data_IF_507608880521
#
_entry.id   IF_507608880521
#
_cell.length_a   1.000
_cell.length_b   1.000
_cell.length_c   1.000
_cell.angle_alpha   90.00
_cell.angle_beta   90.00
_cell.angle_gamma   90.00
#
_symmetry.space_group_name_H-M   'P 1'
#
loop_
_entity.id
_entity.type
_entity.pdbx_description
1 polymer ?
#
# COMPACT_ATOMS: atom_id res chain seq x y z
N UNK A 1 -9.67 -5.61 -4.63
CA UNK A 1 -10.71 -5.26 -3.73
C UNK A 1 -10.48 -4.62 -2.52
N UNK A 2 -9.24 -3.76 -2.60
CA UNK A 2 -8.41 -3.50 -1.43
C UNK A 2 -9.37 -2.54 -0.86
N UNK A 3 -9.86 -1.50 -1.74
CA UNK A 3 -10.57 -0.50 -0.97
C UNK A 3 -11.89 -0.52 -0.38
N UNK A 4 -12.49 -2.11 -0.79
CA UNK A 4 -13.85 -2.47 -0.37
C UNK A 4 -13.53 -2.76 1.38
N UNK A 5 -15.17 -3.20 1.83
CA UNK A 5 -15.11 -3.32 2.98
C UNK A 5 -14.38 -5.06 3.60
N UNK A 6 -14.23 -5.25 4.12
CA UNK A 6 -13.60 -6.27 4.68
C UNK A 6 -13.91 -7.53 4.57
N UNK A 7 -15.01 -8.16 4.39
CA UNK A 7 -15.87 -9.17 3.70
C UNK A 7 -15.98 -9.05 2.29
N UNK A 8 -15.19 -8.46 1.77
CA UNK A 8 -14.81 -8.86 0.17
C UNK A 8 -13.78 -9.08 0.07
N UNK A 9 -13.29 -10.01 -0.86
CA UNK A 9 -11.95 -10.80 -1.07
C UNK A 9 -11.61 -10.05 -2.53
N UNK A 10 -10.32 -10.20 -2.67
CA UNK A 10 -9.76 -9.82 -4.07
C UNK A 10 -8.68 -10.61 -4.68
N UNK A 11 -8.35 -11.27 -5.48
CA UNK A 11 -7.28 -11.48 -6.06
C UNK A 11 -6.41 -11.28 -7.60
N UNK A 12 -5.32 -10.32 -7.84
CA UNK A 12 -5.22 -9.69 -9.01
C UNK A 12 -3.34 -10.84 -9.06
N UNK A 13 -3.59 -11.13 -10.53
CA UNK A 13 -3.10 -11.97 -11.18
C UNK A 13 -2.32 -10.63 -12.20
N UNK A 14 -0.76 -11.07 -12.31
CA UNK A 14 -0.09 -10.58 -13.35
C UNK A 14 1.04 -11.39 -13.62
N UNK A 15 1.05 -11.10 -15.19
CA UNK A 15 2.47 -12.36 -15.67
C UNK A 15 3.41 -11.60 -15.64
N UNK A 16 4.34 -12.48 -17.27
CA UNK A 16 5.54 -11.93 -17.26
C UNK A 16 5.94 -10.74 -18.00
N UNK A 17 5.07 -9.89 -18.64
CA UNK A 17 5.06 -8.80 -18.73
C UNK A 17 5.09 -8.03 -18.10
N UNK A 18 4.42 -7.94 -17.01
CA UNK A 18 4.04 -7.03 -15.67
C UNK A 18 2.92 -6.40 -15.50
N UNK A 19 1.97 -7.01 -16.54
CA UNK A 19 0.50 -6.83 -16.84
C UNK A 19 -0.30 -7.26 -16.27
N UNK A 20 -1.41 -6.69 -15.68
CA UNK A 20 -2.27 -7.55 -14.64
C UNK A 20 -3.51 -8.74 -16.25
N UNK A 21 -2.94 -9.96 -15.91
CA UNK A 21 -3.87 -10.62 -16.86
C UNK A 21 -5.06 -10.39 -17.77
N UNK A 22 -5.60 -10.71 -18.88
CA UNK A 22 -6.45 -10.18 -19.32
C UNK A 22 -6.64 -11.61 -19.88
N UNK A 23 -8.14 -12.22 -20.62
CA UNK A 23 -8.08 -12.94 -21.59
C UNK A 23 -7.24 -13.53 -23.13
N UNK A 24 -7.01 -15.11 -23.11
CA UNK A 24 -7.58 -15.96 -22.50
C UNK A 24 -7.76 -16.67 -21.29
N UNK A 25 -5.81 -15.66 -20.70
CA UNK A 25 -5.51 -16.65 -19.74
C UNK A 25 -6.26 -16.50 -18.11
N UNK A 26 -7.20 -15.54 -18.10
CA UNK A 26 -7.82 -15.17 -16.60
C UNK A 26 -8.65 -16.72 -16.95
N UNK A 27 -9.19 -16.80 -18.15
CA UNK A 27 -10.68 -17.95 -18.43
C UNK A 27 -9.81 -18.84 -18.37
N UNK A 28 -8.75 -19.48 -18.34
CA UNK A 28 -8.18 -20.62 -18.35
C UNK A 28 -7.27 -20.97 -16.76
N UNK A 29 -6.86 -20.13 -16.14
CA UNK A 29 -6.71 -19.81 -14.64
C UNK A 29 -8.00 -20.34 -13.60
N UNK A 30 -9.16 -19.05 -14.15
CA UNK A 30 -10.38 -19.64 -13.70
C UNK A 30 -11.16 -20.73 -14.06
N UNK A 31 -10.67 -21.43 -15.00
CA UNK A 31 -11.32 -22.95 -15.21
C UNK A 31 -10.16 -23.64 -14.62
N UNK A 32 -9.26 -24.12 -14.20
CA UNK A 32 -8.30 -24.71 -13.24
C UNK A 32 -8.80 -24.35 -11.94
N UNK A 33 -9.16 -23.13 -11.40
CA UNK A 33 -9.89 -23.20 -9.95
C UNK A 33 -11.04 -23.97 -9.91
N UNK A 34 -11.75 -23.74 -11.14
CA UNK A 34 -13.42 -24.71 -10.67
C UNK A 34 -13.04 -25.89 -10.98
N UNK A 35 -12.42 -26.58 -11.80
CA UNK A 35 -12.27 -28.05 -11.23
C UNK A 35 -11.88 -28.44 -10.14
N UNK A 36 -11.27 -27.88 -8.92
CA UNK A 36 -10.90 -28.13 -7.16
C UNK A 36 -12.57 -28.14 -6.89
N UNK A 37 -12.78 -29.40 -6.89
CA UNK A 37 -14.07 -29.71 -5.78
C UNK A 37 -13.76 -30.13 -4.41
N UNK A 38 -12.86 -30.05 -3.89
CA UNK A 38 -12.60 -29.95 -2.47
C UNK A 38 -11.13 -29.93 -2.17
N UNK A 39 -11.36 -29.09 -0.85
CA UNK A 39 -9.87 -28.49 -0.31
C UNK A 39 -8.61 -29.63 -0.39
N UNK A 40 -9.16 -31.16 -0.15
CA UNK A 40 -8.38 -32.11 -0.18
C UNK A 40 -7.44 -32.21 -1.30
N UNK A 41 -8.21 -31.47 -2.50
CA UNK A 41 -7.31 -31.70 -3.84
C UNK A 41 -6.45 -31.03 -3.96
N UNK A 42 -5.88 -29.83 -3.16
CA UNK A 42 -4.54 -28.79 -3.05
C UNK A 42 -3.52 -29.27 -2.21
N UNK A 43 -2.78 -29.03 -3.14
CA UNK A 43 -1.34 -29.34 -2.23
C UNK A 43 -0.94 -28.98 -1.32
N UNK A 44 0.07 -29.69 0.03
CA UNK A 44 0.40 -28.60 0.22
C UNK A 44 1.30 -29.14 1.15
N UNK A 45 2.49 -27.81 1.60
CA UNK A 45 3.56 -28.24 2.05
C UNK A 45 4.27 -27.38 3.51
N UNK A 46 4.87 -28.07 4.48
CA UNK A 46 5.11 -27.44 5.58
C UNK A 46 6.29 -26.39 5.64
N UNK A 47 6.22 -25.02 6.19
CA UNK A 47 7.25 -24.04 5.97
C UNK A 47 8.09 -24.36 5.48
N UNK A 48 8.88 -25.50 6.46
CA UNK A 48 9.89 -25.27 6.65
C UNK A 48 10.81 -26.47 5.84
N UNK A 49 9.81 -27.06 5.14
CA UNK A 49 10.24 -28.23 4.14
C UNK A 49 10.03 -27.21 2.87
N UNK A 50 8.97 -26.45 2.31
CA UNK A 50 8.95 -25.51 1.08
C UNK A 50 10.48 -24.53 1.04
N UNK A 51 10.91 -23.96 2.53
CA UNK A 51 12.15 -23.57 1.92
C UNK A 51 12.93 -23.83 1.92
N UNK A 52 13.34 -25.04 2.50
CA UNK A 52 14.36 -26.03 2.04
C UNK A 52 14.35 -26.15 0.95
N UNK A 53 13.30 -26.96 -0.05
CA UNK A 53 13.31 -26.77 -1.27
C UNK A 53 13.19 -25.37 -1.85
N UNK A 54 13.56 -24.30 -1.76
CA UNK A 54 13.36 -23.31 -2.67
C UNK A 54 12.36 -23.17 -2.94
N UNK A 55 11.01 -23.64 -2.79
CA UNK A 55 9.54 -23.33 -2.83
C UNK A 55 9.04 -21.78 -1.93
N UNK A 56 9.90 -21.77 -0.94
CA UNK A 56 9.24 -20.33 -0.79
C UNK A 56 10.42 -19.76 0.06
N UNK A 57 10.51 -18.22 -0.27
CA UNK A 57 11.46 -16.95 -0.56
C UNK A 57 10.99 -16.09 -0.32
N UNK A 58 11.91 -15.17 0.82
CA UNK A 58 11.40 -13.75 1.38
C UNK A 58 12.05 -13.30 0.74
N UNK A 59 11.69 -12.45 -0.24
CA UNK A 59 12.08 -11.33 -1.54
C UNK A 59 12.89 -10.39 -0.49
N UNK A 60 12.31 -9.66 0.72
CA UNK A 60 13.08 -9.00 1.73
C UNK A 60 13.11 -7.12 1.77
N UNK A 61 14.25 -6.61 1.80
CA UNK A 61 14.67 -5.44 1.49
C UNK A 61 15.24 -5.47 -0.08
N UNK A 62 16.16 -6.23 -0.07
CA UNK A 62 16.65 -5.97 -1.54
C UNK A 62 15.65 -5.67 -2.81
N UNK A 63 14.53 -6.47 -2.67
CA UNK A 63 13.26 -5.63 -3.45
C UNK A 63 12.60 -4.69 -3.37
N UNK A 64 12.52 -4.15 -2.06
CA UNK A 64 12.43 -2.91 -1.69
C UNK A 64 13.43 -1.96 -1.63
N UNK A 65 14.33 -2.21 -1.68
CA UNK A 65 15.62 -1.26 -2.54
C UNK A 65 15.69 -0.96 -3.86
N UNK A 66 15.19 -1.86 -4.78
CA UNK A 66 14.72 -2.02 -6.43
C UNK A 66 13.88 -1.15 -6.97
N UNK A 67 12.58 -1.31 -5.76
CA UNK A 67 11.51 -0.58 -5.72
C UNK A 67 11.74 1.15 -5.21
N UNK A 68 11.86 1.13 -4.19
CA UNK A 68 11.98 2.57 -4.06
C UNK A 68 13.26 3.15 -5.20
N UNK A 69 14.16 2.74 -5.63
CA UNK A 69 15.18 3.09 -6.53
C UNK A 69 14.31 3.66 -7.66
N UNK A 70 13.59 2.98 -8.36
CA UNK A 70 12.45 3.19 -9.73
C UNK A 70 11.42 4.42 -9.05
N UNK A 71 11.13 4.40 -7.88
CA UNK A 71 10.08 5.46 -7.77
C UNK A 71 10.61 6.73 -7.71
N UNK A 72 12.19 6.48 -7.31
CA UNK A 72 13.03 7.78 -6.68
C UNK A 72 13.19 8.24 -8.39
N UNK A 73 13.22 7.64 -9.03
CA UNK A 73 13.62 7.83 -10.81
C UNK A 73 12.57 8.83 -11.30
N UNK A 74 10.97 8.56 -10.78
CA UNK A 74 10.16 9.62 -11.32
C UNK A 74 10.03 10.66 -10.74
N UNK A 75 10.77 11.25 -9.78
CA UNK A 75 10.68 12.39 -9.03
C UNK A 75 11.03 13.52 -10.29
N UNK A 76 10.15 14.59 -10.30
CA UNK A 76 10.15 15.34 -11.43
C UNK A 76 10.71 16.75 -11.08
N UNK A 77 10.68 17.23 -9.56
CA UNK A 77 11.32 18.23 -9.75
C UNK A 77 12.13 17.84 -8.27
N UNK A 78 13.56 17.15 -7.58
CA UNK A 78 14.10 17.45 -6.78
C UNK A 78 14.86 18.15 -6.26
N UNK A 79 14.38 19.61 -6.65
CA UNK A 79 15.32 20.28 -5.99
C UNK A 79 14.45 20.94 -5.00
N UNK A 80 13.02 21.32 -5.34
CA UNK A 80 12.06 21.38 -4.57
C UNK A 80 11.74 20.70 -3.16
N UNK A 81 12.05 19.28 -3.73
CA UNK A 81 12.10 18.38 -2.37
C UNK A 81 13.32 18.56 -1.19
N UNK A 82 14.34 19.00 -1.80
CA UNK A 82 15.37 19.71 -1.12
C UNK A 82 15.39 21.05 -0.29
N UNK A 83 14.88 21.82 -1.22
CA UNK A 83 14.37 23.39 -0.65
C UNK A 83 13.53 23.18 0.84
N UNK A 84 12.33 22.23 0.36
CA UNK A 84 11.52 22.83 1.12
C UNK A 84 10.96 21.29 2.11
N UNK A 85 11.83 20.12 1.55
CA UNK A 85 11.27 18.77 2.10
C UNK A 85 11.74 18.43 3.53
N UNK A 86 12.61 19.29 4.33
CA UNK A 86 12.63 19.34 5.84
C UNK A 86 12.02 20.15 6.12
N UNK A 87 11.05 21.37 5.58
CA UNK A 87 9.95 22.21 6.92
C UNK A 87 8.48 21.52 6.36
N UNK A 88 8.33 20.83 5.05
CA UNK A 88 7.40 20.61 5.05
C UNK A 88 6.40 19.50 5.90
N UNK A 89 5.67 19.58 6.87
CA UNK A 89 4.68 18.75 8.09
C UNK A 89 3.66 17.86 7.26
N UNK A 90 3.65 16.44 7.40
CA UNK A 90 3.28 15.75 6.33
C UNK A 90 2.57 14.92 7.08
N UNK A 91 1.35 14.47 6.76
CA UNK A 91 0.59 13.31 8.01
C UNK A 91 0.07 12.62 6.86
N UNK A 92 0.39 11.25 6.69
CA UNK A 92 -0.04 9.79 6.44
C UNK A 92 -0.34 8.90 7.04
N UNK A 93 -1.60 8.42 6.41
CA UNK A 93 -2.32 7.18 6.74
C UNK A 93 -2.53 6.26 5.25
N UNK A 94 -1.73 4.94 5.39
CA UNK A 94 -1.81 3.39 5.01
C UNK A 94 -3.25 3.11 4.75
N UNK A 95 -4.05 3.61 5.67
CA UNK A 95 -5.82 2.98 5.71
C UNK A 95 -5.74 1.40 6.32
N UNK A 96 -4.56 1.03 7.18
CA UNK A 96 -4.37 -0.31 7.51
C UNK A 96 -3.89 -0.81 6.70
N UNK A 97 -3.11 -0.76 5.53
CA UNK A 97 -2.72 -0.76 4.25
C UNK A 97 -1.37 -1.54 4.34
N UNK A 98 -1.11 -2.15 3.16
CA UNK A 98 0.59 -1.88 2.75
C UNK A 98 1.52 -1.20 2.00
N UNK A 99 0.90 0.21 1.85
CA UNK A 99 1.63 1.26 1.68
C UNK A 99 2.53 2.00 3.12
N UNK A 100 2.63 1.30 4.33
CA UNK A 100 2.79 1.96 5.75
C UNK A 100 4.63 2.27 5.19
N UNK A 101 5.02 0.67 5.33
CA UNK A 101 6.48 0.36 5.53
C UNK A 101 7.55 1.40 4.20
N UNK A 102 6.96 1.11 2.48
CA UNK A 102 7.38 1.50 1.75
C UNK A 102 7.02 3.19 1.60
N UNK A 103 5.82 4.06 2.03
CA UNK A 103 5.88 5.14 1.39
C UNK A 103 6.28 5.88 2.76
N UNK A 104 6.66 5.50 4.18
CA UNK A 104 7.00 6.43 5.24
C UNK A 104 8.74 6.28 4.80
N UNK A 105 9.32 4.73 4.24
CA UNK A 105 11.01 4.82 3.55
C UNK A 105 11.12 5.69 2.54
N UNK A 106 10.05 5.58 2.11
CA UNK A 106 10.23 6.87 0.33
C UNK A 106 10.31 8.29 0.71
N UNK A 107 9.52 8.76 1.99
CA UNK A 107 9.52 10.18 1.98
C UNK A 107 10.56 10.53 3.21
N UNK A 108 10.92 9.25 4.08
CA UNK A 108 12.25 9.42 5.04
C UNK A 108 13.58 9.72 3.75
N UNK A 109 13.35 8.50 2.73
CA UNK A 109 14.79 8.60 2.01
C UNK A 109 14.98 10.25 1.05
N UNK A 110 13.76 10.53 0.80
CA UNK A 110 13.59 12.11 0.43
C UNK A 110 14.03 13.24 0.82
N UNK A 111 14.19 13.35 1.90
CA UNK A 111 14.57 14.04 2.96
C UNK A 111 13.40 15.08 3.95
N UNK A 112 11.88 14.24 3.37
CA UNK A 112 10.81 14.59 4.52
C UNK A 112 11.04 14.33 5.89
N UNK A 113 11.75 15.60 6.53
CA UNK A 113 12.12 15.17 8.19
C UNK A 113 10.66 14.95 8.92
N UNK A 114 9.31 15.74 8.37
CA UNK A 114 8.48 15.96 9.80
C UNK A 114 7.24 15.34 9.14
N UNK A 115 7.07 13.64 8.82
CA UNK A 115 6.45 12.95 8.54
C UNK A 115 6.25 11.89 10.14
N UNK A 116 4.56 12.36 9.80
CA UNK A 116 3.40 11.81 10.72
C UNK A 116 2.44 10.59 10.55
N UNK A 117 2.98 9.64 10.92
CA UNK A 117 2.55 8.56 10.15
C UNK A 117 0.96 8.31 11.36
N UNK A 118 0.02 8.38 10.70
CA UNK A 118 -1.66 8.20 12.02
C UNK A 118 -1.47 6.45 12.17
N UNK A 119 -0.84 6.55 13.97
CA UNK A 119 -0.91 5.50 14.78
C UNK A 119 -1.86 4.05 14.70
N UNK A 120 -2.89 4.43 14.64
CA UNK A 120 -4.12 3.60 14.81
C UNK A 120 -4.49 3.20 13.15
N UNK A 121 -4.20 3.87 12.47
CA UNK A 121 -3.90 2.86 10.88
C UNK A 121 -2.94 2.26 10.29
N UNK A 122 -1.39 2.64 11.31
CA UNK A 122 -0.26 2.74 10.43
C UNK A 122 -0.12 0.94 10.48
N UNK A 123 -0.70 -0.11 11.22
CA UNK A 123 -0.10 -1.70 11.02
C UNK A 123 -1.61 -2.19 10.58
N UNK A 124 -1.38 -3.07 9.04
CA UNK A 124 -1.95 -3.48 8.57
C UNK A 124 -2.80 -4.49 9.31
N UNK A 125 -4.57 -4.38 9.15
CA UNK A 125 -5.84 -4.91 9.42
C UNK A 125 -6.73 -5.29 8.51
N UNK A 126 -7.10 -6.14 8.22
CA UNK A 126 -8.09 -6.46 7.18
C UNK A 126 -9.12 -6.60 7.57
N UNK A 127 -9.47 -5.90 9.00
CA UNK A 127 -10.93 -6.01 9.40
C UNK A 127 -11.28 -4.47 9.42
N UNK A 128 -9.86 -3.35 9.57
CA UNK A 128 -10.05 -1.79 9.29
C UNK A 128 -10.79 -1.60 10.54
N UNK A 129 -10.16 -1.66 11.53
CA UNK A 129 -11.40 -1.03 12.65
C UNK A 129 -11.81 0.32 12.68
N UNK A 130 -11.17 1.65 12.07
CA UNK A 130 -11.56 2.41 12.31
C UNK A 130 -12.11 3.51 10.88
N UNK A 131 -11.98 2.67 9.72
CA UNK A 131 -12.48 2.97 8.63
C UNK A 131 -14.08 1.86 8.33
N UNK A 132 -14.54 2.24 7.81
CA UNK A 132 -15.95 1.31 7.48
C UNK A 132 -15.78 1.11 5.85
N UNK A 133 -14.84 2.16 4.93
CA UNK A 133 -14.60 1.82 3.93
C UNK A 133 -12.81 2.52 3.44
N UNK A 134 -12.18 1.38 3.08
CA UNK A 134 -11.11 2.11 3.64
C UNK A 134 -10.25 2.68 1.82
N UNK A 135 -11.39 3.65 1.65
CA UNK A 135 -10.53 4.39 0.37
C UNK A 135 -10.63 6.02 0.61
N UNK A 136 -9.57 6.82 0.05
CA UNK A 136 -9.26 7.67 0.13
C UNK A 136 -10.07 8.94 -0.77
N UNK A 137 -10.96 8.27 -1.63
CA UNK A 137 -11.53 8.95 -1.87
C UNK A 137 -13.18 9.22 -0.95
N UNK A 138 -13.10 8.75 -0.07
CA UNK A 138 -14.08 9.04 0.78
C UNK A 138 -13.13 9.93 1.57
N UNK A 139 -13.84 10.87 1.52
CA UNK A 139 -13.87 11.99 2.73
C UNK A 139 -13.59 11.62 4.25
N UNK A 140 -14.44 10.67 4.34
CA UNK A 140 -14.77 10.48 5.97
C UNK A 140 -13.57 9.03 6.17
N UNK A 141 -12.38 8.41 5.13
CA UNK A 141 -11.58 7.91 5.96
C UNK A 141 -10.11 8.47 6.15
N UNK A 142 -10.38 9.98 5.66
CA UNK A 142 -8.95 10.96 6.64
C UNK A 142 -9.80 11.40 7.90
N UNK A 143 -10.60 10.76 8.14
CA UNK A 143 -10.97 11.61 10.05
C UNK A 143 -9.86 12.22 10.63
N UNK A 144 -8.68 10.69 10.66
CA UNK A 144 -8.12 10.51 12.23
C UNK A 144 -6.85 11.63 11.53
N UNK A 145 -6.44 11.55 10.18
CA UNK A 145 -5.33 11.80 9.29
C UNK A 145 -5.78 13.72 9.40
N UNK A 146 -6.63 13.64 9.38
CA UNK A 146 -7.16 15.27 9.27
C UNK A 146 -6.98 15.97 11.07
N UNK A 147 -7.68 14.98 11.97
CA UNK A 147 -7.70 15.19 13.17
C UNK A 147 -5.97 15.52 13.83
N UNK A 148 -5.20 14.26 13.60
CA UNK A 148 -3.84 14.30 13.45
C UNK A 148 -2.92 16.19 12.54
N UNK A 149 -3.24 16.02 11.77
CA UNK A 149 -3.38 17.20 10.67
C UNK A 149 -3.08 18.69 11.90
N UNK A 150 -4.25 18.53 12.08
CA UNK A 150 -4.89 19.83 12.87
C UNK A 150 -3.41 20.04 14.16
N UNK A 151 -3.10 18.76 14.91
CA UNK A 151 -2.24 18.86 16.30
C UNK A 151 -1.06 19.19 15.70
N UNK A 152 -0.68 18.63 14.48
CA UNK A 152 0.94 18.98 13.98
C UNK A 152 0.71 20.52 13.32
N UNK A 153 -0.38 21.05 12.51
CA UNK A 153 -0.87 21.82 12.05
C UNK A 153 0.50 21.58 10.46
N UNK A 154 -0.10 20.32 10.16
CA UNK A 154 0.60 19.89 8.76
C UNK A 154 -0.34 20.93 7.41
N UNK A 155 1.13 20.86 6.80
CA UNK A 155 0.80 21.28 5.15
C UNK A 155 0.23 20.33 3.95
N UNK A 156 0.08 19.07 4.12
CA UNK A 156 0.20 18.17 3.81
C UNK A 156 -0.63 17.11 4.19
N UNK A 157 -1.86 16.22 4.40
CA UNK A 157 -2.67 15.14 5.04
C UNK A 157 -2.76 13.86 3.65
N UNK A 158 -2.00 12.85 3.16
CA UNK A 158 -1.73 11.74 2.46
C UNK A 158 -2.43 10.64 2.93
N UNK A 159 -3.34 10.08 2.15
CA UNK A 159 -3.60 8.44 2.59
C UNK A 159 -3.76 7.87 1.18
N UNK A 160 -3.17 6.47 1.74
CA UNK A 160 -3.52 5.54 0.20
C UNK A 160 -4.64 4.51 0.79
N UNK A 161 -4.99 3.73 -0.33
CA UNK A 161 -5.73 2.59 -0.21
C UNK A 161 -4.98 1.54 0.32
N UNK A 162 -5.13 0.28 0.85
CA UNK A 162 -4.61 -0.80 1.47
C UNK A 162 -3.99 -1.70 0.28
N UNK A 163 -4.02 -1.70 -0.84
CA UNK A 163 -2.93 -2.13 -1.52
C UNK A 163 -2.29 -0.61 -2.18
N UNK A 164 -2.48 0.44 -1.68
CA UNK A 164 -1.32 1.43 -1.93
C UNK A 164 -1.60 1.95 -3.63
N UNK A 165 -2.57 1.40 -4.29
CA UNK A 165 -2.87 1.95 -6.13
C UNK A 165 -3.45 3.33 -6.34
N UNK A 166 -4.11 4.06 -5.08
CA UNK A 166 -4.53 5.11 -4.83
C UNK A 166 -3.82 5.87 -4.15
N UNK A 167 -4.41 7.30 -4.23
CA UNK A 167 -3.79 8.38 -3.19
C UNK A 167 -5.15 9.44 -3.29
N UNK A 168 -5.09 9.92 -2.13
CA UNK A 168 -5.74 10.81 -1.36
C UNK A 168 -5.04 12.04 -0.82
N UNK A 169 -5.15 13.79 -1.17
CA UNK A 169 -4.61 14.31 -0.37
C UNK A 169 -5.35 15.45 0.02
N UNK A 170 -5.20 15.71 1.10
CA UNK A 170 -5.63 17.43 1.42
C UNK A 170 -4.83 18.11 2.06
N UNK A 171 -4.03 19.48 1.35
CA UNK A 171 -3.54 20.48 1.28
C UNK A 171 -4.10 21.59 2.37
N UNK A 172 -3.10 21.95 2.68
CA UNK A 172 -3.25 23.59 3.85
C UNK A 172 -3.91 24.71 3.32
N UNK A 173 -5.08 24.73 3.29
CA UNK A 173 -5.35 26.70 2.79
C UNK A 173 -5.13 27.30 3.40
N UNK A 174 -4.06 28.56 2.56
CA UNK A 174 -3.53 29.66 3.26
C UNK A 174 -4.00 30.69 2.75
N UNK A 175 -5.41 30.59 2.14
CA UNK A 175 -6.24 31.68 1.97
C UNK A 175 -7.08 32.40 3.13
#
# INVERSE_FOLDING_TARGET
ASHKPPQYNGYKVYWDDGAQIVAPRDKDIISKVREIKSYSQIKEIGRNEAEKAGLFNIIGTEMDDKYLNVLKSQILNPEAIKEEGKKLKIVYTPLHGTGNTVTERLLKELGFENVYVVPEQKEPDGNFPTVSYPNPEDKKAFKLALELGEKVDADLVLATDPDADRLGIFAKDNV
#
